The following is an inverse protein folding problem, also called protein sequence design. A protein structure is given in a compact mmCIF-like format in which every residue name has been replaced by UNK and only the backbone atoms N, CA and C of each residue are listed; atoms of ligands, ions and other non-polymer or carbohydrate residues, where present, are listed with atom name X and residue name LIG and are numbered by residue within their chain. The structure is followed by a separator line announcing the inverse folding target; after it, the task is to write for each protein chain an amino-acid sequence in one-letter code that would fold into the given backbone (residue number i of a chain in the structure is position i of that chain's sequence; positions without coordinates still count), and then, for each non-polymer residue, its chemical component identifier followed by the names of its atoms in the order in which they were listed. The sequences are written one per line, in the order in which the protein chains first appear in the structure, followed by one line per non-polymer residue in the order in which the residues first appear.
data_IF_113777894549
#
_entry.id   IF_113777894549
#
_cell.length_a   1.000
_cell.length_b   1.000
_cell.length_c   1.000
_cell.angle_alpha   90.00
_cell.angle_beta   90.00
_cell.angle_gamma   90.00
#
_symmetry.space_group_name_H-M   'P 1'
#
loop_
_entity.id
_entity.type
_entity.pdbx_description
1 polymer ?
#
# COMPACT_ATOMS: atom_id res chain seq x y z
N UNK A 1 2.21 15.58 2.07
CA UNK A 1 1.42 15.37 3.84
C UNK A 1 0.15 15.10 3.61
N UNK A 2 -0.83 16.14 3.03
CA UNK A 2 -2.30 15.59 2.66
C UNK A 2 -2.75 14.65 2.13
N UNK A 3 -2.34 15.32 0.88
CA UNK A 3 -2.43 13.86 -0.08
C UNK A 3 -1.88 12.40 0.77
N UNK A 4 -0.54 11.76 0.77
CA UNK A 4 -0.19 11.10 1.50
C UNK A 4 -0.95 10.07 2.38
N UNK A 5 -1.70 11.21 3.34
CA UNK A 5 -2.26 10.56 4.27
C UNK A 5 -3.36 10.07 3.77
N UNK A 6 -4.18 10.74 3.05
CA UNK A 6 -5.59 10.44 2.18
C UNK A 6 -5.30 8.97 1.10
N UNK A 7 -3.95 8.79 0.84
CA UNK A 7 -3.40 7.75 -0.11
C UNK A 7 -3.65 6.31 0.94
N UNK A 8 -2.31 6.67 1.67
CA UNK A 8 -2.69 5.70 3.34
C UNK A 8 -4.16 5.18 3.98
N UNK A 9 -4.74 6.09 3.62
CA UNK A 9 -6.55 5.82 4.53
C UNK A 9 -7.18 4.85 3.69
N UNK A 10 -7.09 5.34 2.03
CA UNK A 10 -7.82 4.82 1.37
C UNK A 10 -7.11 3.34 0.66
N UNK A 11 -6.13 2.66 1.31
CA UNK A 11 -5.52 1.52 1.01
C UNK A 11 -5.77 0.93 2.70
N UNK A 12 -6.20 1.40 3.54
CA UNK A 12 -6.50 1.22 5.17
C UNK A 12 -8.15 0.52 4.81
N UNK A 13 -8.72 1.32 4.05
CA UNK A 13 -10.26 1.06 3.62
C UNK A 13 -10.21 0.10 2.81
N UNK A 14 -9.55 -0.37 1.83
CA UNK A 14 -9.33 -1.27 0.75
C UNK A 14 -8.52 -2.65 1.32
N UNK A 15 -7.98 -2.48 2.57
CA UNK A 15 -6.98 -3.62 3.29
C UNK A 15 -7.89 -4.99 3.24
N UNK A 16 -7.28 -5.92 3.71
CA UNK A 16 -8.35 -7.01 3.68
C UNK A 16 -8.62 -7.26 5.27
N UNK A 17 -8.65 -6.59 6.14
CA UNK A 17 -8.92 -7.02 7.64
C UNK A 17 -10.07 -6.40 6.94
N UNK A 18 -10.21 -4.73 6.40
CA UNK A 18 -12.19 -4.28 5.98
C UNK A 18 -12.98 -5.16 5.41
N UNK A 19 -11.98 -6.09 4.36
CA UNK A 19 -12.57 -7.16 3.77
C UNK A 19 -13.52 -7.91 4.30
N UNK A 20 -12.82 -8.60 5.86
CA UNK A 20 -13.23 -10.16 6.47
C UNK A 20 -14.36 -8.60 6.93
N UNK A 21 -13.96 -7.83 8.25
CA UNK A 21 -15.13 -7.09 8.80
C UNK A 21 -16.78 -6.89 7.88
N UNK A 22 -16.51 -6.84 6.59
CA UNK A 22 -17.65 -5.60 5.76
C UNK A 22 -18.18 -7.78 4.95
N UNK A 23 -16.98 -8.44 4.83
CA UNK A 23 -18.05 -10.26 4.71
C UNK A 23 -19.03 -10.66 5.67
N UNK A 24 -18.34 -10.64 6.84
CA UNK A 24 -18.50 -11.08 8.18
C UNK A 24 -20.30 -10.78 8.25
N UNK A 25 -20.45 -8.80 8.75
CA UNK A 25 -21.09 -8.40 8.64
C UNK A 25 -22.37 -8.60 7.72
N UNK A 26 -22.22 -8.74 6.15
CA UNK A 26 -23.26 -9.51 5.39
C UNK A 26 -23.51 -10.73 5.75
N UNK A 27 -22.86 -11.41 5.29
CA UNK A 27 -23.28 -13.27 5.52
C UNK A 27 -23.52 -13.47 7.08
N UNK A 28 -23.57 -12.58 8.09
CA UNK A 28 -24.07 -12.97 9.56
C UNK A 28 -24.30 -12.00 10.08
N UNK A 29 -25.54 -11.25 9.62
CA UNK A 29 -26.04 -9.71 10.04
C UNK A 29 -26.76 -9.82 11.75
N UNK A 30 -26.65 -11.23 12.06
CA UNK A 30 -26.91 -12.02 13.61
C UNK A 30 -26.07 -11.67 14.49
N UNK A 31 -24.73 -11.75 13.87
CA UNK A 31 -23.44 -11.10 15.28
C UNK A 31 -23.45 -10.25 15.68
N UNK A 32 -24.29 -9.31 14.58
CA UNK A 32 -24.66 -7.41 15.41
C UNK A 32 -25.37 -7.86 16.56
N UNK A 33 -24.38 -7.55 17.75
CA UNK A 33 -25.88 -7.94 18.88
C UNK A 33 -26.38 -7.02 19.51
N UNK A 34 -27.24 -6.49 19.92
CA UNK A 34 -28.06 -5.46 20.77
C UNK A 34 -27.52 -5.85 22.07
N UNK A 35 -27.43 -4.59 22.76
CA UNK A 35 -27.78 -5.19 23.99
C UNK A 35 -28.81 -4.30 24.73
N UNK A 36 -29.26 -4.35 26.06
CA UNK A 36 -30.64 -3.99 27.28
C UNK A 36 -30.63 -2.85 26.98
N UNK A 37 -30.54 -2.14 26.78
CA UNK A 37 -30.56 -0.43 27.61
C UNK A 37 -31.82 -0.11 28.05
N UNK A 38 -31.76 0.90 29.24
CA UNK A 38 -33.26 1.31 29.68
C UNK A 38 -33.52 2.57 29.02
N UNK A 39 -34.63 2.95 28.67
CA UNK A 39 -34.96 3.99 27.78
C UNK A 39 -35.78 4.37 28.67
N UNK A 40 -35.92 6.08 29.30
CA UNK A 40 -37.21 6.59 30.05
C UNK A 40 -38.19 7.25 29.42
N UNK A 41 -39.43 6.47 29.70
CA UNK A 41 -40.57 6.96 28.70
C UNK A 41 -41.28 7.42 29.83
N UNK A 42 -42.03 8.48 29.78
CA UNK A 42 -43.79 8.61 30.76
C UNK A 42 -44.86 8.60 30.13
N UNK A 43 -45.69 7.77 30.95
CA UNK A 43 -46.76 6.95 30.72
C UNK A 43 -47.98 7.52 31.69
N UNK A 44 -49.63 7.66 30.96
CA UNK A 44 -50.26 8.04 31.81
C UNK A 44 -51.22 6.85 32.70
N UNK A 45 -51.44 6.70 33.91
CA UNK A 45 -52.66 5.37 34.39
C UNK A 45 -52.00 4.03 34.25
N UNK A 46 -50.64 4.22 33.97
CA UNK A 46 -50.00 2.52 33.84
C UNK A 46 -48.51 2.01 34.03
N UNK A 47 -47.77 1.96 34.45
CA UNK A 47 -46.45 1.57 35.38
C UNK A 47 -45.67 0.36 34.82
N UNK A 48 -45.81 0.18 33.29
CA UNK A 48 -44.22 -1.08 32.67
C UNK A 48 -43.11 -1.06 33.09
N UNK A 49 -42.64 -0.64 33.68
CA UNK A 49 -41.06 -0.85 34.55
C UNK A 49 -40.62 -0.01 35.80
N UNK A 50 -39.86 0.19 35.89
CA UNK A 50 -39.16 0.65 37.39
C UNK A 50 -39.36 1.85 37.00
N UNK A 51 -40.64 3.10 38.29
CA UNK A 51 -40.19 4.44 38.39
C UNK A 51 -38.87 5.36 38.82
N UNK A 52 -38.83 5.95 38.03
CA UNK A 52 -38.42 7.16 38.68
C UNK A 52 -38.97 8.21 39.66
N UNK A 53 -38.60 8.24 40.53
CA UNK A 53 -39.70 8.91 42.03
C UNK A 53 -39.77 10.35 41.80
N UNK A 54 -38.19 10.69 41.48
CA UNK A 54 -38.02 11.77 41.47
C UNK A 54 -38.23 12.59 39.96
N UNK A 55 -37.78 12.16 38.94
CA UNK A 55 -38.31 12.50 37.75
C UNK A 55 -39.59 12.65 37.37
N UNK A 56 -40.68 11.46 38.10
CA UNK A 56 -42.10 11.09 37.96
C UNK A 56 -42.82 12.88 39.21
N UNK A 57 -41.99 12.73 40.31
CA UNK A 57 -42.74 13.87 40.95
C UNK A 57 -42.86 15.05 40.20
N UNK A 58 -41.25 15.61 39.69
CA UNK A 58 -41.30 16.78 39.14
C UNK A 58 -42.35 16.92 38.07
N UNK A 59 -42.40 15.88 37.44
CA UNK A 59 -43.07 15.75 35.72
C UNK A 59 -44.99 16.31 36.23
N UNK A 60 -45.14 15.47 37.53
CA UNK A 60 -46.47 15.27 38.10
C UNK A 60 -47.28 17.18 38.51
N UNK A 61 -45.85 17.43 39.14
CA UNK A 61 -46.10 19.11 39.33
C UNK A 61 -45.72 19.98 38.70
N UNK A 62 -45.05 19.86 37.49
CA UNK A 62 -45.27 20.26 36.58
C UNK A 62 -46.38 20.43 35.72
N UNK A 63 -46.97 19.32 35.12
CA UNK A 63 -47.90 19.22 34.71
C UNK A 63 -49.70 19.20 35.23
N UNK A 64 -49.61 18.95 36.34
CA UNK A 64 -50.83 18.98 37.35
C UNK A 64 -51.44 17.12 37.10
N UNK A 65 -50.78 16.62 36.17
CA UNK A 65 -51.25 15.12 36.15
C UNK A 65 -50.85 14.24 37.01
N UNK A 66 -51.48 14.27 37.96
CA UNK A 66 -51.04 13.07 39.15
C UNK A 66 -51.07 11.54 38.73
N UNK A 67 -51.42 11.38 37.55
CA UNK A 67 -51.27 9.76 37.34
C UNK A 67 -50.56 9.92 35.99
N UNK A 68 -49.15 10.63 35.78
CA UNK A 68 -48.02 10.27 35.00
C UNK A 68 -47.19 9.82 35.86
N UNK A 69 -46.36 9.02 35.19
CA UNK A 69 -44.98 8.38 35.63
C UNK A 69 -44.33 8.42 34.79
N UNK A 70 -42.93 9.09 35.36
CA UNK A 70 -41.77 8.47 34.41
C UNK A 70 -40.85 7.12 34.69
N UNK A 71 -40.90 6.30 33.94
CA UNK A 71 -40.65 5.42 33.93
C UNK A 71 -39.05 4.66 33.18
N UNK A 72 -38.52 3.96 33.64
CA UNK A 72 -37.19 3.47 32.83
C UNK A 72 -37.99 2.17 32.45
N UNK A 73 -37.78 1.55 31.87
CA UNK A 73 -38.11 0.61 30.91
C UNK A 73 -36.78 -0.41 30.31
N UNK A 74 -36.82 -1.72 30.27
CA UNK A 74 -35.37 -1.85 29.21
C UNK A 74 -36.01 -2.53 27.82
N UNK A 75 -35.26 -1.65 27.13
CA UNK A 75 -35.19 -1.61 25.39
C UNK A 75 -34.24 -2.56 24.87
N UNK A 76 -34.48 -3.22 24.12
CA UNK A 76 -33.48 -3.65 23.35
C UNK A 76 -32.82 -2.16 22.41
N UNK A 77 -31.61 -2.38 22.28
CA UNK A 77 -30.94 -1.10 21.98
C UNK A 77 -29.80 -1.67 20.95
N UNK A 78 -29.93 -1.35 19.71
CA UNK A 78 -28.09 -2.28 18.85
C UNK A 78 -27.22 -1.01 19.69
N UNK A 79 -27.62 0.22 20.24
CA UNK A 79 -26.75 1.76 20.00
C UNK A 79 -25.82 1.28 21.51
N UNK A 80 -24.86 0.23 21.27
CA UNK A 80 -24.08 -0.37 21.86
C UNK A 80 -22.47 0.12 21.40
N UNK A 81 -21.75 0.41 22.51
CA UNK A 81 -20.14 1.22 22.48
C UNK A 81 -19.39 0.06 21.10
N UNK A 82 -20.00 -1.04 21.15
CA UNK A 82 -19.01 -1.99 20.10
C UNK A 82 -19.64 -1.76 18.60
N UNK A 83 -20.92 -1.98 18.41
CA UNK A 83 -21.72 -1.10 17.13
C UNK A 83 -21.28 0.03 17.06
N UNK A 84 -20.72 1.19 17.38
CA UNK A 84 -20.22 2.16 17.35
C UNK A 84 -19.30 2.28 16.66
N UNK A 85 -18.13 1.33 17.32
CA UNK A 85 -16.97 1.65 16.26
C UNK A 85 -17.29 0.67 15.33
N UNK A 86 -17.45 -0.42 15.32
CA UNK A 86 -18.13 -1.43 13.58
C UNK A 86 -18.38 -0.26 12.75
N UNK A 87 -20.03 0.46 13.35
CA UNK A 87 -20.45 0.74 12.26
C UNK A 87 -19.93 2.27 11.82
N UNK A 88 -18.83 3.07 13.06
CA UNK A 88 -17.65 3.72 12.34
C UNK A 88 -16.88 3.36 11.25
N UNK A 89 -16.58 2.27 11.57
CA UNK A 89 -15.24 2.06 10.67
C UNK A 89 -15.85 1.55 9.30
N UNK A 90 -17.07 0.46 9.03
CA UNK A 90 -17.10 0.08 7.55
C UNK A 90 -17.88 2.00 6.88
N UNK A 91 -18.54 2.55 7.70
CA UNK A 91 -19.25 4.16 7.22
C UNK A 91 -17.77 4.48 6.64
N UNK A 92 -16.88 4.88 7.61
CA UNK A 92 -15.53 5.63 7.34
C UNK A 92 -14.96 5.21 5.86
N UNK A 93 -14.57 4.09 5.78
CA UNK A 93 -14.05 3.22 5.03
C UNK A 93 -15.29 3.38 3.15
N UNK A 94 -16.34 3.07 3.65
CA UNK A 94 -17.37 3.31 2.09
C UNK A 94 -17.38 5.05 2.06
N UNK A 95 -16.99 5.57 3.11
CA UNK A 95 -16.73 6.99 2.24
C UNK A 95 -15.47 7.33 1.72
N UNK A 96 -14.36 6.72 1.94
CA UNK A 96 -13.01 6.81 1.33
C UNK A 96 -13.07 6.32 0.41
N UNK A 97 -13.52 5.20 -0.27
CA UNK A 97 -13.56 4.30 -1.40
C UNK A 97 -14.40 4.97 -2.35
N UNK A 98 -15.40 5.50 -1.84
CA UNK A 98 -16.58 6.65 -2.66
C UNK A 98 -16.07 7.96 -3.06
N UNK A 99 -15.13 8.58 -2.36
CA UNK A 99 -14.42 9.57 -2.50
C UNK A 99 -13.77 9.55 -3.32
N UNK A 100 -12.67 8.56 -3.35
CA UNK A 100 -11.54 8.37 -4.22
C UNK A 100 -12.12 7.75 -5.80
N UNK A 101 -13.06 6.40 -5.83
CA UNK A 101 -13.41 6.61 -7.44
C UNK A 101 -13.95 7.25 -7.60
N UNK A 102 -14.67 8.70 -7.45
CA UNK A 102 -15.07 10.32 -7.48
C UNK A 102 -13.92 10.99 -8.04
N UNK A 103 -13.10 11.21 -7.06
CA UNK A 103 -11.65 11.40 -7.56
C UNK A 103 -11.14 11.40 -9.00
N UNK A 104 -10.31 10.08 -8.58
CA UNK A 104 -10.05 9.39 -9.74
C UNK A 104 -10.87 8.84 -11.08
N UNK A 105 -11.74 9.50 -10.95
CA UNK A 105 -13.14 8.98 -11.84
C UNK A 105 -12.58 7.75 -12.63
N UNK A 106 -13.11 6.82 -11.42
CA UNK A 106 -12.63 5.13 -11.63
C UNK A 106 -13.53 4.61 -12.45
N UNK A 107 -13.59 3.94 -13.83
CA UNK A 107 -14.46 3.04 -14.22
C UNK A 107 -14.44 2.18 -14.45
N UNK A 108 -15.82 1.00 -14.82
CA UNK A 108 -15.93 -0.26 -14.53
C UNK A 108 -14.89 -0.87 -15.19
N UNK A 109 -13.83 -1.03 -15.38
CA UNK A 109 -12.41 -1.46 -15.37
C UNK A 109 -11.55 -2.00 -14.31
N UNK A 110 -11.96 -0.60 -13.17
CA UNK A 110 -11.39 -1.15 -11.98
C UNK A 110 -12.32 -1.79 -11.40
N UNK A 111 -12.71 -3.00 -11.70
CA UNK A 111 -13.86 -3.91 -11.13
C UNK A 111 -13.71 -4.51 -9.77
N UNK A 112 -12.41 -4.51 -9.43
CA UNK A 112 -12.35 -5.15 -7.57
C UNK A 112 -12.61 -3.99 -6.34
N UNK A 113 -12.31 -2.71 -7.37
CA UNK A 113 -12.90 -1.07 -6.21
C UNK A 113 -13.91 -1.34 -6.31
N UNK A 114 -14.92 -1.47 -7.55
CA UNK A 114 -16.51 -1.34 -7.68
C UNK A 114 -17.15 -2.57 -6.58
N UNK A 115 -16.34 -4.07 -6.91
CA UNK A 115 -16.86 -5.22 -5.88
C UNK A 115 -16.45 -4.80 -4.18
N UNK A 116 -15.47 -4.39 -4.29
CA UNK A 116 -15.15 -3.43 -2.48
C UNK A 116 -16.08 -2.67 -2.00
N UNK A 117 -16.08 -1.91 -2.79
CA UNK A 117 -17.70 -0.73 -2.34
C UNK A 117 -18.69 -1.11 -1.60
N UNK A 118 -19.08 -1.95 -3.21
CA UNK A 118 -20.72 -2.54 -3.02
C UNK A 118 -20.70 -3.55 -2.01
N UNK A 119 -19.82 -3.98 -1.19
CA UNK A 119 -19.47 -5.11 -0.17
C UNK A 119 -19.63 -4.73 1.21
N UNK A 120 -18.63 -3.64 1.40
CA UNK A 120 -18.75 -2.32 2.33
C UNK A 120 -20.29 -1.87 2.36
N UNK A 121 -20.52 -1.43 1.02
CA UNK A 121 -22.05 -0.60 1.01
C UNK A 121 -23.15 -1.96 1.70
N UNK A 122 -23.48 -3.26 1.12
CA UNK A 122 -23.99 -4.19 1.60
C UNK A 122 -23.98 -4.25 2.98
N UNK A 123 -22.69 -4.24 3.98
CA UNK A 123 -22.60 -4.14 5.39
C UNK A 123 -23.28 -3.29 6.01
N UNK A 124 -22.62 -1.97 5.24
CA UNK A 124 -23.70 -1.16 6.14
C UNK A 124 -25.15 -0.62 5.89
N UNK A 125 -26.02 -0.77 5.02
CA UNK A 125 -27.03 -1.58 4.69
C UNK A 125 -28.04 -2.50 5.78
N UNK A 126 -27.13 -3.19 6.63
CA UNK A 126 -27.33 -3.89 7.66
C UNK A 126 -28.28 -3.31 8.43
N UNK A 127 -29.74 -3.49 9.02
CA UNK A 127 -30.77 -2.94 9.96
C UNK A 127 -30.03 -2.17 11.14
N UNK A 128 -29.34 -3.14 11.85
CA UNK A 128 -28.88 -3.03 13.53
C UNK A 128 -27.93 -1.68 13.01
N UNK A 129 -27.01 -1.49 12.13
CA UNK A 129 -25.71 -0.77 11.75
C UNK A 129 -26.50 0.46 11.30
N UNK A 130 -27.27 0.99 10.41
CA UNK A 130 -28.49 1.61 10.33
C UNK A 130 -28.24 2.38 10.91
N UNK A 131 -29.64 1.54 12.17
CA UNK A 131 -30.03 2.55 12.97
C UNK A 131 -28.54 3.30 13.75
N UNK A 132 -27.71 2.61 14.29
CA UNK A 132 -26.11 3.27 15.02
C UNK A 132 -25.88 4.13 14.26
N UNK A 133 -25.63 4.30 12.70
CA UNK A 133 -25.14 4.85 11.83
C UNK A 133 -26.20 6.43 11.82
N UNK A 134 -27.36 6.56 12.16
CA UNK A 134 -28.42 7.45 11.94
C UNK A 134 -28.42 7.89 13.06
N UNK A 135 -27.58 7.31 14.60
CA UNK A 135 -28.52 8.34 16.10
C UNK A 135 -26.85 8.91 16.04
N UNK A 136 -27.23 9.85 16.94
CA UNK A 136 -26.13 10.96 17.63
C UNK A 136 -24.68 10.20 17.81
N UNK A 137 -24.46 9.36 18.07
CA UNK A 137 -23.40 8.70 19.07
C UNK A 137 -22.73 8.03 17.49
N UNK A 138 -23.48 7.68 16.72
CA UNK A 138 -23.08 6.87 15.29
C UNK A 138 -22.22 7.63 14.65
N UNK A 139 -22.81 9.38 14.27
CA UNK A 139 -22.41 10.29 13.94
C UNK A 139 -20.78 10.33 14.15
N UNK A 140 -20.35 10.80 15.46
CA UNK A 140 -19.34 11.30 16.01
C UNK A 140 -18.21 9.87 15.29
N UNK A 141 -16.74 10.34 15.83
CA UNK A 141 -15.80 9.44 15.67
C UNK A 141 -15.97 8.80 17.36
N UNK A 142 -15.58 7.19 17.22
CA UNK A 142 -15.61 6.17 18.55
C UNK A 142 -14.43 6.70 19.58
N UNK A 143 -14.33 7.41 20.51
CA UNK A 143 -13.15 7.18 21.90
C UNK A 143 -12.74 5.94 22.03
N UNK A 144 -11.79 6.23 23.40
CA UNK A 144 -10.78 5.02 23.79
C UNK A 144 -11.65 4.13 24.67
N UNK A 145 -13.23 5.05 25.25
CA UNK A 145 -13.65 3.97 25.96
C UNK A 145 -14.38 2.96 25.21
N UNK A 146 -14.85 3.48 23.67
CA UNK A 146 -15.54 2.60 22.82
C UNK A 146 -14.47 1.51 21.88
N UNK A 147 -13.49 1.89 22.04
CA UNK A 147 -12.26 0.96 21.36
C UNK A 147 -11.89 0.07 22.18
N UNK A 148 -12.08 -0.09 23.78
CA UNK A 148 -11.52 -0.75 25.03
C UNK A 148 -12.97 -2.20 25.14
N UNK A 149 -13.88 -1.32 24.76
CA UNK A 149 -15.14 -2.35 25.05
C UNK A 149 -14.81 -3.24 23.76
N UNK A 150 -14.95 -2.37 22.74
CA UNK A 150 -15.06 -3.61 21.37
C UNK A 150 -13.84 -4.85 21.16
N UNK A 151 -12.59 -3.99 21.79
CA UNK A 151 -11.52 -5.49 22.19
C UNK A 151 -11.51 -6.13 23.14
N UNK A 152 -12.71 -6.04 23.88
CA UNK A 152 -12.77 -6.71 25.49
C UNK A 152 -14.02 -7.77 25.15
N UNK A 153 -14.40 -7.48 23.49
CA UNK A 153 -15.74 -8.17 23.15
C UNK A 153 -14.89 -9.88 22.98
N UNK A 154 -16.29 -10.83 23.52
CA UNK A 154 -15.78 -11.96 23.05
C UNK A 154 -15.93 -12.43 21.68
N UNK A 155 -17.14 -11.65 20.70
CA UNK A 155 -16.83 -11.64 19.03
C UNK A 155 -15.80 -11.44 18.73
N UNK A 156 -15.15 -11.80 17.48
CA UNK A 156 -14.05 -11.62 17.20
C UNK A 156 -14.42 -10.51 16.03
N UNK A 157 -15.46 -10.21 15.65
CA UNK A 157 -15.93 -9.19 14.27
C UNK A 157 -15.76 -7.65 15.01
N UNK A 158 -16.13 -7.75 16.92
CA UNK A 158 -15.65 -6.46 17.35
C UNK A 158 -14.31 -6.50 17.36
N UNK A 159 -13.42 -7.03 17.87
CA UNK A 159 -11.94 -7.35 18.21
C UNK A 159 -11.21 -6.98 16.73
N UNK A 160 -12.22 -7.10 15.41
CA UNK A 160 -11.22 -6.71 14.46
C UNK A 160 -11.79 -5.38 14.13
N UNK A 161 -12.56 -5.12 14.59
CA UNK A 161 -13.46 -3.92 14.49
C UNK A 161 -12.73 -2.73 15.07
N UNK A 162 -12.60 -3.04 16.16
CA UNK A 162 -11.13 -1.76 17.43
C UNK A 162 -9.93 -2.02 16.66
N UNK A 163 -8.93 -3.37 16.19
CA UNK A 163 -8.02 -2.80 15.66
C UNK A 163 -7.74 -2.46 14.40
N UNK A 164 -8.68 -2.58 13.67
CA UNK A 164 -9.12 -1.38 12.43
C UNK A 164 -9.12 0.01 12.23
N UNK A 165 -9.68 0.41 13.95
CA UNK A 165 -9.89 1.57 14.25
C UNK A 165 -8.28 2.11 14.88
N UNK A 166 -7.87 0.88 15.26
CA UNK A 166 -6.23 1.57 16.30
C UNK A 166 -5.54 1.91 14.82
N UNK A 167 -5.52 0.61 13.77
CA UNK A 167 -4.86 0.95 12.49
C UNK A 167 -5.25 2.46 11.98
N UNK A 168 -6.30 2.45 11.97
CA UNK A 168 -6.64 3.97 11.25
C UNK A 168 -5.90 5.50 12.54
N UNK A 169 -5.82 5.25 13.31
CA UNK A 169 -5.35 5.78 14.17
C UNK A 169 -4.00 6.03 14.18
N UNK A 170 -3.58 5.24 13.89
CA UNK A 170 -2.13 5.40 14.07
C UNK A 170 -1.78 5.68 12.38
N UNK A 171 -2.28 5.18 11.58
CA UNK A 171 -1.81 5.72 10.02
C UNK A 171 -2.47 7.31 10.32
N UNK A 172 -3.39 7.81 10.81
CA UNK A 172 -3.72 9.47 10.84
C UNK A 172 -2.28 10.35 11.46
N UNK A 173 -1.71 9.52 12.61
CA UNK A 173 -0.86 9.98 13.52
C UNK A 173 1.13 10.03 12.49
N UNK A 174 0.73 9.74 11.23
CA UNK A 174 1.56 8.73 10.52
C UNK A 174 2.51 7.72 11.78
N UNK A 175 2.32 6.75 12.51
CA UNK A 175 2.99 5.99 13.11
C UNK A 175 3.59 5.14 12.59
N UNK A 176 4.97 4.84 12.30
CA UNK A 176 5.71 4.07 11.46
C UNK A 176 5.65 2.23 11.07
N UNK A 177 5.07 2.10 12.45
CA UNK A 177 4.77 0.72 12.47
C UNK A 177 3.09 0.56 12.00
N UNK A 178 2.19 1.32 12.18
CA UNK A 178 1.02 1.23 11.44
C UNK A 178 1.11 1.13 10.24
N UNK A 179 1.82 2.18 9.58
CA UNK A 179 1.93 2.37 8.05
C UNK A 179 3.00 1.30 7.61
N UNK A 180 4.02 0.72 7.74
CA UNK A 180 4.45 -0.39 7.83
C UNK A 180 3.26 -1.89 7.46
N UNK A 181 2.68 -2.02 8.98
CA UNK A 181 1.74 -3.08 8.57
C UNK A 181 0.62 -2.97 7.65
N UNK A 182 0.14 -1.70 7.80
CA UNK A 182 -1.00 -1.59 6.51
C UNK A 182 0.21 -1.76 5.09
N UNK A 183 1.32 -1.25 4.46
CA UNK A 183 1.78 -1.67 3.29
C UNK A 183 2.10 -2.91 3.24
N UNK A 184 2.25 -3.63 4.39
CA UNK A 184 2.72 -4.81 4.45
C UNK A 184 1.97 -5.86 3.82
N UNK A 185 0.25 -5.64 4.28
CA UNK A 185 -0.72 -6.25 4.41
C UNK A 185 -1.60 -6.17 2.88
N UNK A 186 -1.41 -4.58 2.24
CA UNK A 186 -2.01 -4.74 1.29
C UNK A 186 -1.19 -4.21 -0.14
N UNK A 187 0.34 -3.63 0.44
CA UNK A 187 0.90 -3.32 -1.20
C UNK A 187 1.54 -4.78 -1.31
N UNK A 188 2.81 -4.83 -0.26
CA UNK A 188 3.36 -5.60 -0.32
C UNK A 188 3.16 -7.30 -0.36
N UNK A 189 1.98 -7.80 0.12
CA UNK A 189 1.50 -9.00 0.01
C UNK A 189 1.08 -9.48 -1.07
N UNK A 190 0.57 -8.88 -1.88
CA UNK A 190 0.67 -8.69 -3.50
C UNK A 190 1.11 -8.93 -4.73
N UNK A 191 2.76 -8.58 -4.12
CA UNK A 191 3.97 -8.94 -4.82
C UNK A 191 4.50 -10.65 -4.40
N UNK A 192 5.02 -11.05 -5.82
CA UNK A 192 5.19 -12.02 -5.55
C UNK A 192 6.93 -12.07 -4.99
N UNK A 193 7.86 -13.29 -4.71
CA UNK A 193 8.54 -12.72 -4.18
C UNK A 193 10.02 -12.37 -4.79
N UNK A 194 10.10 -12.29 -6.17
CA UNK A 194 10.54 -11.64 -7.12
C UNK A 194 10.65 -10.19 -7.49
N UNK A 195 8.97 -9.78 -7.36
CA UNK A 195 8.74 -7.98 -7.26
C UNK A 195 8.99 -7.85 -5.63
N UNK A 196 9.24 -8.40 -5.26
CA UNK A 196 9.20 -7.71 -3.82
C UNK A 196 10.88 -7.09 -4.13
N UNK A 197 11.80 -7.96 -3.85
CA UNK A 197 13.45 -7.87 -4.56
C UNK A 197 13.36 -6.39 -4.86
N UNK A 198 12.67 -6.92 -6.34
CA UNK A 198 13.15 -5.63 -7.50
C UNK A 198 12.10 -4.20 -6.57
N UNK A 199 11.85 -4.29 -6.38
CA UNK A 199 11.12 -2.67 -5.79
C UNK A 199 11.78 -2.76 -4.29
N UNK A 200 12.39 -3.69 -3.46
CA UNK A 200 13.39 -3.11 -2.28
C UNK A 200 14.51 -2.54 -3.06
N UNK A 201 15.25 -3.18 -4.26
CA UNK A 201 15.98 -2.77 -5.09
C UNK A 201 15.90 -1.35 -5.37
N UNK A 202 14.99 -0.74 -6.09
CA UNK A 202 14.18 0.36 -6.23
C UNK A 202 14.26 1.18 -5.13
N UNK A 203 13.54 1.03 -4.01
CA UNK A 203 13.59 1.93 -2.93
C UNK A 203 15.25 2.16 -2.49
N UNK A 204 15.94 1.17 -2.53
CA UNK A 204 17.29 1.08 -1.50
C UNK A 204 18.20 1.97 -2.41
N UNK A 205 17.80 2.10 -3.58
CA UNK A 205 18.48 3.05 -4.59
C UNK A 205 18.02 4.26 -4.59
N UNK A 206 16.99 4.41 -4.73
CA UNK A 206 16.11 5.79 -4.14
C UNK A 206 16.51 6.16 -2.77
N UNK A 207 16.54 5.90 -1.39
CA UNK A 207 17.19 6.10 -0.32
C UNK A 207 19.09 7.04 -0.09
N UNK A 208 19.86 5.46 -1.14
CA UNK A 208 20.86 5.50 -1.09
C UNK A 208 21.45 7.02 -2.01
N UNK A 209 20.65 7.34 -3.10
CA UNK A 209 20.64 8.43 -3.15
C UNK A 209 19.99 10.02 -2.99
N UNK A 210 18.82 9.74 -2.10
CA UNK A 210 18.49 11.02 -1.21
C UNK A 210 19.84 11.30 -0.03
N UNK A 211 20.19 9.98 0.52
CA UNK A 211 21.31 10.30 1.61
C UNK A 211 22.62 11.30 0.44
N UNK A 212 22.65 10.22 -0.35
CA UNK A 212 24.21 11.25 -0.89
C UNK A 212 24.10 12.20 -1.73
N UNK A 213 23.06 12.95 -1.90
CA UNK A 213 22.55 14.34 -2.66
C UNK A 213 22.15 15.05 -1.98
N UNK A 214 21.36 14.47 -0.58
CA UNK A 214 20.85 15.88 0.33
C UNK A 214 19.71 15.96 -0.13
N UNK A 215 18.75 15.36 -1.24
CA UNK A 215 17.43 15.63 -1.72
C UNK A 215 16.42 14.99 -1.44
N UNK A 216 15.04 15.12 -1.07
CA UNK A 216 14.41 14.76 -0.46
C UNK A 216 13.50 13.74 -1.23
N UNK A 217 13.93 12.20 -0.69
CA UNK A 217 12.67 11.51 -0.90
C UNK A 217 11.53 11.43 -1.66
N UNK A 218 10.42 11.00 -2.35
CA UNK A 218 9.50 11.27 -2.70
C UNK A 218 8.83 9.73 -3.62
N UNK A 219 8.08 9.14 -2.97
CA UNK A 219 7.71 7.67 -3.31
C UNK A 219 6.15 7.93 -3.96
N UNK A 220 6.25 8.02 -5.20
CA UNK A 220 5.20 7.52 -6.11
C UNK A 220 3.99 6.36 -5.60
N UNK A 221 3.23 6.56 -4.98
CA UNK A 221 2.90 5.16 -4.66
C UNK A 221 1.61 4.38 -5.77
N UNK A 222 2.26 4.73 -7.23
CA UNK A 222 1.52 3.87 -7.97
C UNK A 222 2.76 2.43 -8.64
N UNK A 223 2.51 1.51 -8.00
CA UNK A 223 3.01 0.12 -8.00
C UNK A 223 2.69 -0.43 -9.48
N UNK A 224 2.66 0.12 -11.04
CA UNK A 224 2.35 -0.52 -11.94
C UNK A 224 3.46 -0.61 -12.60
N UNK A 225 3.94 -1.60 -13.03
CA UNK A 225 4.70 -1.98 -14.30
C UNK A 225 4.86 -0.90 -14.89
N UNK A 226 6.49 -0.49 -15.83
CA UNK A 226 6.59 0.66 -15.85
C UNK A 226 6.24 2.21 -15.90
N UNK A 227 6.08 1.90 -14.54
CA UNK A 227 5.82 3.62 -13.72
C UNK A 227 7.05 4.10 -12.69
N UNK A 228 7.29 5.43 -12.77
CA UNK A 228 8.13 5.94 -12.25
C UNK A 228 8.02 5.47 -10.13
N UNK A 229 9.03 4.79 -9.52
CA UNK A 229 8.04 4.44 -8.47
C UNK A 229 8.64 5.37 -7.04
N UNK A 230 9.98 6.30 -7.68
CA UNK A 230 10.48 7.16 -6.69
C UNK A 230 11.15 8.17 -7.23
N UNK A 231 11.16 9.47 -6.68
CA UNK A 231 11.96 10.57 -7.24
C UNK A 231 12.90 11.14 -5.96
N UNK A 232 13.95 11.72 -6.41
CA UNK A 232 14.89 12.20 -5.84
C UNK A 232 15.97 13.68 -6.45
N UNK A 233 15.44 14.74 -5.92
CA UNK A 233 15.82 15.76 -6.46
C UNK A 233 15.72 15.36 -8.26
N UNK A 234 17.06 15.36 -8.64
CA UNK A 234 17.62 15.24 -9.94
C UNK A 234 16.85 13.67 -10.52
N UNK A 235 17.23 12.87 -9.79
CA UNK A 235 16.91 11.33 -10.03
C UNK A 235 15.13 11.22 -10.37
N UNK A 236 14.96 10.18 -11.29
CA UNK A 236 13.90 9.73 -11.10
C UNK A 236 14.36 7.66 -11.19
N UNK A 237 13.57 7.18 -10.59
CA UNK A 237 13.68 5.99 -10.33
C UNK A 237 12.31 5.18 -11.11
N UNK A 238 12.58 4.43 -11.82
CA UNK A 238 11.64 3.62 -12.68
C UNK A 238 11.62 2.00 -12.88
N UNK A 239 10.61 1.57 -12.25
CA UNK A 239 10.36 -0.29 -12.14
C UNK A 239 9.89 -0.48 -13.20
N UNK A 240 10.61 -1.72 -13.51
CA UNK A 240 10.32 -2.31 -14.79
C UNK A 240 9.79 -1.06 -16.15
N UNK A 241 11.00 0.05 -16.70
CA UNK A 241 10.69 0.03 -17.37
C UNK A 241 11.16 -0.39 -18.89
N UNK A 242 10.21 -0.28 -19.71
CA UNK A 242 10.77 -0.63 -21.06
C UNK A 242 11.72 0.26 -21.72
N UNK A 243 12.36 -0.54 -22.60
CA UNK A 243 13.72 -0.03 -23.22
C UNK A 243 12.83 0.61 -24.84
N UNK A 244 14.26 1.07 -25.10
CA UNK A 244 13.64 1.67 -26.72
C UNK A 244 14.30 0.22 -27.84
N UNK A 245 13.37 0.04 -28.93
CA UNK A 245 13.98 -1.39 -29.43
C UNK A 245 15.29 -1.04 -30.22
N UNK A 246 16.44 -1.44 -30.26
CA UNK A 246 17.66 -1.03 -31.15
C UNK A 246 17.36 -1.45 -32.44
N UNK A 247 17.93 -0.59 -33.86
CA UNK A 247 17.71 -0.90 -35.15
C UNK A 247 18.24 -1.68 -35.59
N UNK A 248 18.21 -2.58 -36.68
CA UNK A 248 18.90 -3.96 -36.93
C UNK A 248 20.41 -3.77 -37.21
N UNK A 249 20.54 -2.29 -37.61
CA UNK A 249 22.85 -1.91 -37.71
C UNK A 249 23.07 -1.96 -36.80
N UNK A 250 22.23 -1.78 -35.27
CA UNK A 250 23.18 -1.86 -34.11
C UNK A 250 23.38 -3.18 -32.97
N UNK A 251 22.51 -4.32 -33.31
CA UNK A 251 22.66 -5.60 -33.46
C UNK A 251 23.47 -6.00 -33.47
N UNK A 252 24.14 -7.12 -32.70
CA UNK A 252 24.98 -8.17 -33.19
C UNK A 252 24.18 -9.33 -34.05
N UNK A 253 25.96 -9.99 -34.40
CA UNK A 253 24.90 -11.10 -35.51
C UNK A 253 24.06 -12.01 -34.97
N UNK A 254 24.33 -12.34 -33.67
CA UNK A 254 23.55 -13.23 -32.95
C UNK A 254 22.13 -12.69 -32.34
N UNK A 255 22.07 -11.31 -32.33
CA UNK A 255 20.90 -10.68 -31.91
C UNK A 255 20.17 -10.82 -33.33
N UNK A 256 20.64 -10.58 -34.18
CA UNK A 256 19.83 -10.55 -35.73
C UNK A 256 19.21 -12.18 -36.16
N UNK A 257 20.11 -12.92 -36.02
CA UNK A 257 19.86 -13.87 -36.00
C UNK A 257 18.78 -14.37 -35.43
N UNK A 258 18.44 -14.56 -33.39
CA UNK A 258 17.75 -14.99 -32.81
C UNK A 258 16.70 -13.71 -33.38
N UNK A 259 16.59 -12.62 -34.26
CA UNK A 259 15.15 -11.85 -34.14
C UNK A 259 14.58 -12.91 -35.49
N UNK A 260 15.34 -12.84 -36.55
CA UNK A 260 14.76 -13.60 -37.58
C UNK A 260 13.97 -14.77 -37.12
N UNK A 261 14.67 -15.48 -36.58
CA UNK A 261 14.43 -17.04 -36.03
C UNK A 261 13.18 -17.28 -35.33
N UNK A 262 13.10 -16.09 -34.16
CA UNK A 262 11.53 -15.54 -33.78
C UNK A 262 10.77 -15.14 -34.72
N UNK A 263 10.84 -13.81 -35.58
CA UNK A 263 9.80 -13.84 -36.56
C UNK A 263 9.26 -14.90 -37.18
N UNK A 264 10.53 -15.66 -37.75
CA UNK A 264 10.06 -16.72 -38.77
C UNK A 264 8.82 -17.91 -38.02
N UNK A 265 8.71 -17.81 -36.62
CA UNK A 265 8.02 -18.77 -35.57
C UNK A 265 6.66 -17.99 -35.86
N UNK A 266 6.48 -16.60 -36.06
CA UNK A 266 5.31 -15.92 -35.60
C UNK A 266 5.62 -15.06 -34.26
N UNK A 267 6.53 -15.33 -33.53
CA UNK A 267 6.58 -15.23 -32.55
C UNK A 267 7.28 -13.68 -32.52
N UNK A 268 6.71 -12.56 -31.60
CA UNK A 268 7.52 -11.03 -31.33
C UNK A 268 8.24 -11.10 -30.31
N UNK A 269 9.41 -10.63 -30.89
CA UNK A 269 10.58 -9.94 -29.45
C UNK A 269 9.96 -9.33 -28.58
N UNK A 270 9.75 -9.01 -27.60
CA UNK A 270 9.22 -8.42 -26.55
C UNK A 270 10.08 -7.15 -26.36
N UNK A 271 9.75 -6.26 -26.10
CA UNK A 271 10.60 -4.81 -25.58
C UNK A 271 11.40 -5.49 -24.46
N UNK A 272 12.90 -5.18 -24.47
CA UNK A 272 13.60 -5.48 -23.08
C UNK A 272 13.14 -4.89 -21.90
N UNK A 273 12.68 -5.05 -20.87
CA UNK A 273 11.99 -4.62 -19.36
C UNK A 273 13.18 -4.71 -18.71
N UNK A 274 13.64 -3.78 -17.82
CA UNK A 274 14.85 -3.68 -16.98
C UNK A 274 13.93 -3.82 -15.64
N UNK A 275 14.69 -4.36 -14.25
CA UNK A 275 13.67 -4.45 -13.38
C UNK A 275 14.00 -3.00 -12.73
N UNK A 276 15.00 -2.47 -12.18
CA UNK A 276 14.98 -0.72 -12.39
C UNK A 276 15.62 -0.18 -12.96
N UNK A 277 15.04 1.16 -13.53
CA UNK A 277 16.62 1.86 -13.98
C UNK A 277 15.97 3.38 -13.41
N UNK A 278 17.54 4.29 -13.43
CA UNK A 278 17.56 5.19 -12.63
C UNK A 278 17.86 6.43 -13.96
N UNK A 279 16.97 7.46 -14.26
CA UNK A 279 16.89 8.60 -15.01
C UNK A 279 17.44 9.92 -14.37
N UNK A 280 18.85 10.75 -14.70
CA UNK A 280 19.18 12.15 -14.88
C UNK A 280 17.86 12.58 -15.27
N UNK A 281 16.88 13.55 -14.33
CA UNK A 281 15.65 13.98 -15.37
C UNK A 281 16.50 15.22 -15.85
N UNK A 282 17.06 15.98 -15.48
CA UNK A 282 17.62 17.18 -16.54
C UNK A 282 18.11 17.00 -17.72
N UNK A 283 18.68 15.55 -18.49
CA UNK A 283 19.75 15.20 -19.16
C UNK A 283 18.58 13.89 -20.17
N UNK A 284 17.37 13.66 -19.08
CA UNK A 284 16.69 12.43 -19.77
C UNK A 284 17.49 11.12 -20.24
N UNK A 285 18.51 10.99 -19.32
CA UNK A 285 19.69 9.53 -19.65
C UNK A 285 19.62 8.80 -18.65
N UNK A 286 19.53 7.64 -19.00
CA UNK A 286 19.38 7.07 -18.12
C UNK A 286 20.82 6.63 -17.48
N UNK A 287 21.60 6.55 -16.08
CA UNK A 287 22.51 6.66 -15.59
C UNK A 287 22.78 4.90 -15.30
N UNK A 288 21.74 4.30 -14.54
CA UNK A 288 21.92 2.94 -14.31
C UNK A 288 20.80 2.34 -13.93
N UNK A 289 21.15 0.92 -14.43
CA UNK A 289 20.11 -0.28 -14.39
C UNK A 289 20.38 -1.13 -13.38
N UNK A 290 19.37 -1.88 -12.49
CA UNK A 290 19.75 -2.80 -11.24
C UNK A 290 18.92 -3.87 -12.07
N UNK A 291 19.21 -5.12 -12.18
CA UNK A 291 18.26 -6.13 -12.65
C UNK A 291 18.29 -7.48 -11.15
N UNK A 292 17.15 -8.01 -10.80
CA UNK A 292 17.21 -8.82 -9.66
C UNK A 292 16.89 -10.11 -10.40
N UNK A 293 17.13 -10.88 -9.32
CA UNK A 293 17.57 -12.05 -9.82
C UNK A 293 17.39 -12.92 -8.06
N UNK A 294 15.98 -13.84 -8.57
CA UNK A 294 15.34 -14.22 -7.29
C UNK A 294 15.84 -15.70 -7.55
N UNK A 295 15.86 -16.51 -6.69
CA UNK A 295 15.97 -18.09 -6.61
C UNK A 295 15.62 -18.52 -5.40
N UNK A 296 15.26 -20.10 -5.18
CA UNK A 296 14.72 -20.69 -4.38
C UNK A 296 16.04 -21.22 -3.47
N UNK A 297 17.04 -21.69 -3.98
CA UNK A 297 17.97 -22.47 -4.10
C UNK A 297 19.63 -22.26 -3.71
N UNK A 298 20.36 -21.86 -2.92
CA UNK A 298 21.66 -21.55 -2.88
C UNK A 298 22.51 -22.02 -4.24
N UNK A 299 22.08 -23.07 -4.76
CA UNK A 299 22.88 -23.53 -5.83
C UNK A 299 22.88 -22.91 -6.98
N UNK A 300 21.89 -22.16 -7.19
CA UNK A 300 21.51 -21.21 -8.02
C UNK A 300 21.80 -19.87 -8.39
N UNK A 301 22.71 -19.96 -7.38
CA UNK A 301 23.59 -17.92 -7.39
C UNK A 301 24.71 -17.94 -8.35
N UNK A 302 25.07 -18.77 -9.12
CA UNK A 302 26.07 -18.84 -10.04
C UNK A 302 25.56 -18.42 -11.56
N UNK A 303 24.23 -19.23 -11.66
CA UNK A 303 23.65 -19.08 -13.32
C UNK A 303 22.42 -17.74 -12.85
N UNK A 304 22.43 -17.37 -11.64
CA UNK A 304 21.17 -16.17 -11.44
C UNK A 304 22.27 -14.96 -11.74
N UNK A 305 23.42 -14.36 -11.51
CA UNK A 305 24.28 -13.79 -11.62
C UNK A 305 24.69 -13.86 -13.02
N UNK A 306 25.12 -14.66 -13.78
CA UNK A 306 25.67 -14.80 -14.94
C UNK A 306 24.32 -14.73 -15.79
N UNK A 307 23.06 -14.96 -15.32
CA UNK A 307 21.98 -14.23 -16.57
C UNK A 307 21.49 -12.97 -16.28
N UNK A 308 21.53 -12.22 -15.00
CA UNK A 308 21.53 -10.80 -14.87
C UNK A 308 22.57 -9.95 -15.14
N UNK A 309 23.85 -10.65 -15.30
CA UNK A 309 25.23 -9.45 -15.84
C UNK A 309 24.45 -9.62 -17.69
N UNK A 310 24.15 -11.20 -17.82
CA UNK A 310 23.85 -10.91 -19.78
C UNK A 310 22.89 -9.71 -19.82
N UNK A 311 21.56 -10.40 -18.96
CA UNK A 311 20.88 -8.74 -19.33
C UNK A 311 21.09 -7.28 -19.33
N UNK A 312 21.73 -7.53 -18.01
CA UNK A 312 23.00 -5.71 -17.82
C UNK A 312 23.18 -4.98 -19.00
N UNK A 313 24.20 -6.38 -19.95
CA UNK A 313 24.90 -6.07 -20.80
C UNK A 313 23.90 -5.53 -22.18
N UNK A 314 23.14 -6.28 -21.99
CA UNK A 314 21.95 -5.82 -23.36
C UNK A 314 21.49 -4.69 -23.18
N UNK A 315 20.76 -4.36 -21.91
CA UNK A 315 20.47 -2.90 -21.15
C UNK A 315 21.45 -1.81 -21.21
N UNK A 316 21.94 -1.80 -21.00
CA UNK A 316 23.21 -0.92 -21.47
C UNK A 316 23.44 -0.72 -22.94
N UNK A 317 23.32 -1.72 -23.90
CA UNK A 317 23.26 -1.67 -24.73
C UNK A 317 22.21 -0.78 -25.72
N UNK A 318 21.05 -1.31 -25.50
CA UNK A 318 19.71 -0.85 -25.35
C UNK A 318 19.93 0.63 -25.22
N UNK A 319 20.38 0.76 -24.23
CA UNK A 319 19.92 2.22 -23.32
C UNK A 319 21.39 3.32 -24.40
N UNK A 320 22.15 2.92 -24.65
CA UNK A 320 23.69 3.26 -25.60
C UNK A 320 23.67 2.43 -26.79
N UNK A 321 22.85 2.64 -27.62
CA UNK A 321 22.39 2.04 -28.76
C UNK A 321 23.99 2.45 -30.01
N UNK A 322 24.04 3.91 -29.93
CA UNK A 322 24.93 4.25 -30.80
C UNK A 322 26.66 3.97 -30.46
N UNK A 323 27.01 3.60 -28.83
CA UNK A 323 28.27 3.35 -28.50
C UNK A 323 28.89 2.58 -27.95
N UNK A 324 29.65 1.34 -28.19
CA UNK A 324 29.82 0.21 -27.68
C UNK A 324 30.37 0.64 -25.90
N UNK A 325 31.50 1.92 -26.25
CA UNK A 325 32.40 1.83 -25.08
C UNK A 325 31.46 3.18 -24.01
N UNK A 326 30.29 3.57 -24.71
CA UNK A 326 29.51 4.39 -23.73
C UNK A 326 28.46 3.25 -22.82
N UNK A 327 28.09 1.88 -23.68
CA UNK A 327 27.53 0.98 -22.71
C UNK A 327 28.58 0.34 -21.74
N UNK A 328 29.63 -0.05 -22.41
CA UNK A 328 30.47 -0.37 -21.10
C UNK A 328 30.65 0.46 -19.74
N UNK A 329 30.91 1.62 -20.21
CA UNK A 329 30.99 2.57 -19.42
C UNK A 329 29.38 3.16 -18.67
N UNK A 330 28.40 2.68 -19.30
CA UNK A 330 27.32 2.23 -18.16
C UNK A 330 26.95 1.64 -17.29
N UNK A 331 27.99 0.16 -17.90
CA UNK A 331 27.56 -1.00 -17.13
C UNK A 331 28.09 -0.90 -15.45
N UNK A 332 29.69 -0.30 -15.57
CA UNK A 332 30.20 0.24 -14.34
C UNK A 332 29.18 0.52 -13.36
N UNK A 333 28.28 1.73 -13.70
CA UNK A 333 27.49 2.38 -13.27
C UNK A 333 26.16 1.11 -12.86
N UNK A 334 26.18 -0.22 -12.99
CA UNK A 334 24.90 -0.74 -12.83
C UNK A 334 25.31 -1.61 -12.10
N UNK A 335 24.06 -2.71 -11.39
CA UNK A 335 24.82 -3.88 -10.23
C UNK A 335 23.31 -4.89 -10.83
N UNK A 336 23.63 -6.08 -10.43
CA UNK A 336 23.13 -7.64 -10.16
C UNK A 336 22.70 -7.37 -8.98
N UNK A 337 21.19 -7.75 -8.37
CA UNK A 337 20.68 -7.87 -7.06
C UNK A 337 20.23 -8.91 -6.89
N UNK A 338 20.95 -9.92 -6.06
CA UNK A 338 20.61 -11.79 -6.23
C UNK A 338 20.02 -11.40 -4.92
N UNK A 339 18.87 -12.77 -4.72
CA UNK A 339 17.78 -13.36 -3.53
C UNK A 339 19.18 -13.50 -2.09
N UNK A 340 20.49 -13.87 -2.78
CA UNK A 340 20.93 -14.29 -1.67
C UNK A 340 22.42 -14.28 -2.05
N UNK A 341 23.75 -13.83 -1.98
CA UNK A 341 25.22 -14.16 -2.25
C UNK A 341 26.15 -15.57 -2.17
N UNK A 342 25.05 -16.65 -1.24
CA UNK A 342 25.22 -17.83 -1.51
C UNK A 342 27.40 -17.87 -1.59
N UNK A 343 27.98 -17.42 -1.05
CA UNK A 343 29.69 -17.76 -1.12
C UNK A 343 30.46 -16.34 -2.26
N UNK A 344 29.24 -16.01 -2.84
CA UNK A 344 29.79 -14.87 -3.94
C UNK A 344 30.20 -13.74 -2.76
N UNK A 345 31.19 -12.93 -3.24
CA UNK A 345 31.75 -11.80 -2.47
C UNK A 345 30.67 -10.16 -2.87
N UNK A 346 30.06 -9.52 -2.30
CA UNK A 346 29.84 -8.25 -2.70
C UNK A 346 30.52 -7.18 -3.08
N UNK A 347 30.56 -6.65 -3.95
CA UNK A 347 31.02 -5.53 -4.86
C UNK A 347 30.05 -4.41 -5.67
N UNK A 348 30.21 -2.80 -5.12
CA UNK A 348 29.63 -1.88 -5.36
C UNK A 348 30.37 -0.51 -5.35
N UNK A 349 31.97 -0.61 -5.38
CA UNK A 349 32.68 0.28 -5.30
C UNK A 349 33.30 0.67 -6.72
N UNK A 350 32.58 -0.03 -7.87
CA UNK A 350 33.18 0.06 -9.09
C UNK A 350 34.44 -0.52 -10.02
N UNK A 351 35.21 -1.08 -8.68
CA UNK A 351 36.56 -2.00 -9.19
C UNK A 351 35.88 -3.22 -9.96
N UNK A 352 34.81 -3.26 -10.28
CA UNK A 352 34.31 -4.89 -10.81
C UNK A 352 33.34 -4.14 -11.95
N UNK A 353 33.24 -4.80 -13.16
CA UNK A 353 33.08 -4.02 -14.68
C UNK A 353 31.24 -3.93 -14.48
N UNK A 354 30.70 -4.62 -13.36
CA UNK A 354 29.09 -4.59 -12.71
C UNK A 354 28.55 -5.16 -11.04
N UNK A 355 29.04 -3.98 -10.09
CA UNK A 355 28.03 -4.53 -9.21
C UNK A 355 27.12 -5.65 -8.71
N UNK A 356 27.85 -6.06 -7.74
CA UNK A 356 26.84 -7.26 -7.19
C UNK A 356 26.70 -7.16 -5.54
N UNK A 357 24.80 -7.25 -5.02
CA UNK A 357 24.54 -7.28 -3.69
C UNK A 357 23.87 -8.32 -3.60
N UNK A 358 22.85 -8.41 -2.73
CA UNK A 358 21.74 -9.48 -2.15
C UNK A 358 21.19 -8.64 -1.33
N UNK A 359 19.71 -9.01 -0.98
CA UNK A 359 18.28 -8.69 -0.31
C UNK A 359 19.19 -8.19 1.61
N UNK A 360 19.84 -9.01 1.68
CA UNK A 360 20.50 -8.19 3.42
C UNK A 360 21.73 -7.14 2.84
N UNK A 361 22.30 -7.31 1.81
CA UNK A 361 23.19 -5.75 1.24
C UNK A 361 22.36 -4.73 1.25
N UNK A 362 20.95 -4.73 0.18
CA UNK A 362 20.32 -3.53 0.13
C UNK A 362 20.12 -3.25 2.04
N UNK A 363 19.32 -3.94 2.25
CA UNK A 363 18.97 -3.77 3.77
C UNK A 363 19.81 -2.49 4.97
N UNK A 364 21.11 -2.89 4.53
CA UNK A 364 22.51 -2.72 4.91
C UNK A 364 22.73 -1.66 4.35
N UNK A 365 22.14 -0.62 3.45
CA UNK A 365 22.64 0.18 2.48
C UNK A 365 24.11 0.05 1.33
N UNK A 366 24.09 -1.32 1.01
CA UNK A 366 25.20 -1.68 0.46
C UNK A 366 25.08 -0.73 -0.85
N UNK A 367 23.92 -0.47 -1.59
CA UNK A 367 24.07 0.39 -2.69
C UNK A 367 24.74 1.87 -2.75
N UNK A 368 25.19 2.71 -1.34
CA UNK A 368 25.33 4.18 -0.99
C UNK A 368 26.90 4.13 -2.05
N UNK A 369 27.84 3.12 -2.27
CA UNK A 369 29.01 3.62 -2.88
C UNK A 369 28.62 3.81 -4.53
N UNK A 370 27.44 2.95 -5.05
CA UNK A 370 27.04 2.89 -6.29
C UNK A 370 26.53 4.46 -6.49
N UNK A 371 25.38 4.97 -5.28
CA UNK A 371 24.79 6.44 -5.69
C UNK A 371 25.71 7.36 -5.44
N UNK A 372 26.90 7.54 -4.68
CA UNK A 372 27.98 8.15 -4.22
C UNK A 372 28.94 8.80 -5.84
N UNK A 373 29.23 7.55 -6.98
CA UNK A 373 29.59 7.54 -8.01
C UNK A 373 28.29 8.24 -8.51
N UNK A 374 27.44 7.61 -8.78
CA UNK A 374 26.36 8.84 -9.86
C UNK A 374 26.20 9.94 -9.76
N UNK A 375 26.63 10.45 -8.50
CA UNK A 375 26.07 11.56 -7.95
C UNK A 375 26.71 12.40 -8.35
N UNK A 376 28.28 12.25 -8.10
CA UNK A 376 29.46 13.18 -8.39
C UNK A 376 29.66 12.89 -10.04
N UNK A 377 29.28 11.90 -10.64
CA UNK A 377 29.49 11.94 -12.35
C UNK A 377 28.52 13.00 -12.88
N UNK A 378 27.35 12.84 -12.03
CA UNK A 378 26.12 13.77 -12.33
C UNK A 378 26.39 14.91 -12.33
N UNK A 379 26.94 15.41 -11.43
CA UNK A 379 27.18 16.74 -10.95
C UNK A 379 28.34 17.55 -11.53
N UNK A 380 29.35 16.82 -12.12
CA UNK A 380 30.40 17.09 -12.89
C UNK A 380 30.19 17.49 -14.56
N UNK A 381 29.27 16.93 -14.78
CA UNK A 381 28.38 16.91 -16.37
C UNK A 381 27.63 18.57 -16.47
N UNK A 382 27.76 18.47 -15.21
CA UNK A 382 26.90 20.34 -15.14
C UNK A 382 28.08 21.52 -15.07
N UNK A 383 29.09 20.86 -14.49
CA UNK A 383 30.28 22.18 -14.54
C UNK A 383 30.87 22.24 -15.93
N UNK A 384 30.73 21.50 -17.02
CA UNK A 384 30.92 21.86 -18.39
C UNK A 384 30.02 22.10 -18.75
#
# INVERSE_FOLDING_TARGET
MIEDREELLLRWALSDNLRRIAKHVAARPRDIRSAIAFETQTYSGHIPGSVDARATLFEQELTGDTTLFVVSEPSVSPLTRRNHVLAWVLREAESLILSAMRRHKLGPEQEWIHNRAALIEQATRSKLLREVMLSPAGRRRPGGAEIRDARKSLSPLYRLAADAMLAFEGIERFEPEAIKALLSSTLVAQLDDWQKLELSAGLAMAEALADTSGSPMRWKGSIAGGSEIASVGRYRIHWQKALPKRADAQLDSSEIMVRKATEALDARLGLGRTDITVVDQPTGITISHLECKWFGSPNSANSAIVDAIEQLVRYCRDSRPANVATAESLLVDCAAVISDLSGFAESLDGAKPVGLTDFAGLANGSLAPLAQRLHAKATLALAD
#
